data_IF_818767901298
#
_entry.id   IF_818767901298
#
_cell.length_a   1.000
_cell.length_b   1.000
_cell.length_c   1.000
_cell.angle_alpha   90.00
_cell.angle_beta   90.00
_cell.angle_gamma   90.00
#
_symmetry.space_group_name_H-M   'P 1'
#
loop_
_entity.id
_entity.type
_entity.pdbx_description
1 polymer ?
#
# COMPACT_ATOMS: atom_id res chain seq x y z
N UNK A 1 6.74 4.07 9.98
CA UNK A 1 5.93 3.35 8.18
C UNK A 1 6.80 4.17 7.04
N UNK A 2 6.17 5.57 7.36
CA UNK A 2 6.28 6.47 5.62
C UNK A 2 7.91 6.51 5.63
N UNK A 3 8.54 6.94 6.18
CA UNK A 3 9.70 7.42 5.93
C UNK A 3 10.63 5.97 5.10
N UNK A 4 10.55 4.90 5.83
CA UNK A 4 10.59 3.72 5.21
C UNK A 4 10.63 3.60 3.93
N UNK A 5 9.29 3.47 3.34
CA UNK A 5 8.65 3.28 2.27
C UNK A 5 9.61 4.65 1.68
N UNK A 6 9.49 5.56 1.50
CA UNK A 6 10.23 6.71 0.65
C UNK A 6 11.91 6.23 0.64
N UNK A 7 12.30 6.02 1.28
CA UNK A 7 13.94 5.31 1.46
C UNK A 7 14.05 4.54 0.89
N UNK A 8 12.86 3.18 0.91
CA UNK A 8 13.21 2.01 0.11
C UNK A 8 12.92 2.28 -1.70
N UNK A 9 11.97 3.60 -1.88
CA UNK A 9 11.07 3.32 -3.20
C UNK A 9 12.21 4.29 -4.20
N UNK A 10 13.44 4.85 -3.17
CA UNK A 10 14.01 5.94 -4.03
C UNK A 10 15.58 5.85 -2.95
N UNK A 11 16.38 4.98 -2.81
CA UNK A 11 17.32 4.70 -1.87
C UNK A 11 18.94 5.29 -2.79
N UNK A 12 18.59 5.93 -3.80
CA UNK A 12 19.71 6.67 -4.39
C UNK A 12 19.66 8.08 -4.24
N UNK A 13 18.18 8.51 -3.95
CA UNK A 13 18.17 9.83 -3.83
C UNK A 13 17.66 10.64 -2.49
N UNK A 14 17.18 9.42 -1.45
CA UNK A 14 16.67 9.74 -0.24
C UNK A 14 17.43 9.19 0.52
N UNK A 15 17.92 9.89 1.91
CA UNK A 15 18.76 9.10 2.92
C UNK A 15 17.42 8.56 4.06
N UNK A 16 17.54 8.34 4.89
CA UNK A 16 16.49 7.80 6.06
C UNK A 16 16.23 9.45 6.79
N UNK A 17 17.39 9.75 7.11
CA UNK A 17 16.94 11.43 7.74
C UNK A 17 15.94 12.41 6.90
N UNK A 18 15.85 12.25 6.04
CA UNK A 18 15.79 13.20 4.55
C UNK A 18 14.03 12.87 4.56
N UNK A 19 14.22 11.31 3.96
CA UNK A 19 12.60 10.31 4.36
C UNK A 19 11.60 10.78 5.50
N UNK A 20 12.28 10.78 6.97
CA UNK A 20 12.09 11.25 7.87
C UNK A 20 11.19 13.11 7.84
N UNK A 21 12.25 13.73 7.56
CA UNK A 21 11.54 15.01 7.45
C UNK A 21 10.51 15.35 6.25
N UNK A 22 10.66 14.55 5.01
CA UNK A 22 9.51 14.85 3.99
C UNK A 22 8.16 14.32 4.60
N UNK A 23 8.44 13.16 5.42
CA UNK A 23 7.25 12.20 5.98
C UNK A 23 6.82 13.23 7.03
N UNK A 24 7.19 13.90 7.74
CA UNK A 24 7.08 14.93 8.94
C UNK A 24 5.90 16.25 8.37
N UNK A 25 6.89 16.80 7.50
CA UNK A 25 6.41 18.09 6.06
C UNK A 25 4.65 17.28 5.87
N UNK A 26 5.29 16.13 5.24
CA UNK A 26 3.71 16.02 4.24
C UNK A 26 2.66 15.69 5.57
N UNK A 27 2.85 14.90 6.20
CA UNK A 27 1.77 14.75 7.64
C UNK A 27 1.60 15.88 8.19
N UNK A 28 2.08 16.50 8.39
CA UNK A 28 1.73 17.78 9.21
C UNK A 28 0.72 18.93 8.14
N UNK A 29 0.86 18.58 6.59
CA UNK A 29 0.48 19.38 5.91
C UNK A 29 -0.71 18.99 5.67
N UNK A 30 -1.02 17.78 5.42
CA UNK A 30 -2.35 17.01 5.70
C UNK A 30 -3.58 17.47 6.57
N UNK A 31 -2.90 18.46 7.81
CA UNK A 31 -3.90 18.69 8.50
C UNK A 31 -4.73 17.37 9.44
N UNK A 32 -4.26 16.28 10.17
CA UNK A 32 -4.78 15.56 10.73
C UNK A 32 -6.00 15.90 11.30
N UNK A 33 -6.15 17.06 11.93
CA UNK A 33 -6.91 17.90 13.28
C UNK A 33 -8.24 17.68 12.11
N UNK A 34 -8.41 18.64 10.85
CA UNK A 34 -9.42 18.80 10.55
C UNK A 34 -10.46 17.27 10.03
N UNK A 35 -10.06 16.38 9.85
CA UNK A 35 -10.25 14.67 9.95
C UNK A 35 -10.70 14.80 11.61
N UNK A 36 -10.49 15.27 12.21
CA UNK A 36 -11.24 14.83 13.65
C UNK A 36 -12.24 16.30 14.06
N UNK A 37 -12.66 16.76 13.29
CA UNK A 37 -12.96 18.08 13.89
C UNK A 37 -14.86 17.83 13.78
N UNK A 38 -14.95 16.58 12.80
CA UNK A 38 -16.31 16.57 12.96
C UNK A 38 -16.83 15.37 13.33
N UNK A 39 -17.93 15.69 13.96
CA UNK A 39 -19.01 14.60 14.43
C UNK A 39 -18.85 13.03 13.21
N UNK A 40 -18.46 11.77 13.53
CA UNK A 40 -18.41 10.88 12.62
C UNK A 40 -17.55 10.68 11.37
N UNK A 41 -17.40 11.78 10.70
CA UNK A 41 -16.15 12.05 9.79
C UNK A 41 -15.21 11.21 9.66
N UNK A 42 -14.78 11.00 10.55
CA UNK A 42 -13.53 9.70 11.81
C UNK A 42 -13.90 8.42 10.75
N UNK A 43 -15.00 8.13 11.65
CA UNK A 43 -15.71 6.75 10.98
C UNK A 43 -15.85 6.23 9.02
N UNK A 44 -16.72 7.32 9.00
CA UNK A 44 -16.48 6.99 7.57
C UNK A 44 -15.37 7.27 6.59
N UNK A 45 -14.34 7.89 7.06
CA UNK A 45 -13.16 8.11 6.63
C UNK A 45 -12.23 6.77 6.78
N UNK A 46 -12.32 6.09 8.36
CA UNK A 46 -11.75 5.18 8.47
C UNK A 46 -12.27 3.80 7.88
N UNK A 47 -13.46 3.73 7.66
CA UNK A 47 -14.00 2.54 6.24
C UNK A 47 -13.63 2.84 5.45
N UNK A 48 -13.72 4.01 4.74
CA UNK A 48 -13.11 4.11 3.36
C UNK A 48 -11.87 3.78 3.34
N UNK A 49 -10.74 3.86 4.07
CA UNK A 49 -9.46 3.85 3.97
C UNK A 49 -9.37 1.91 4.42
N UNK A 50 -10.28 1.32 5.22
CA UNK A 50 -9.42 0.26 5.19
C UNK A 50 -10.47 -0.81 3.70
N UNK A 51 -11.48 -0.20 3.13
CA UNK A 51 -12.08 -0.70 1.90
C UNK A 51 -11.13 -0.67 0.45
N UNK A 52 -9.65 0.25 1.00
CA UNK A 52 -9.21 0.04 -0.19
C UNK A 52 -8.01 -0.85 0.56
N UNK A 53 -7.09 -0.85 1.69
CA UNK A 53 -6.17 -1.31 2.00
C UNK A 53 -6.79 -2.45 2.52
N UNK A 54 -7.77 -3.65 2.76
CA UNK A 54 -8.27 -4.39 3.22
C UNK A 54 -8.04 -5.51 2.21
N UNK A 55 -8.11 -5.32 0.57
CA UNK A 55 -7.99 -6.06 -0.08
C UNK A 55 -6.31 -6.39 -0.50
N UNK A 56 -6.00 -4.96 -0.52
CA UNK A 56 -4.47 -5.50 -0.31
C UNK A 56 -3.90 -6.07 0.35
N UNK A 57 -4.05 -6.16 1.80
CA UNK A 57 -3.59 -7.03 2.95
C UNK A 57 -4.12 -8.66 2.25
N UNK A 58 -5.15 -8.92 2.03
CA UNK A 58 -5.74 -10.01 1.16
C UNK A 58 -4.63 -10.56 -0.11
N UNK A 59 -4.24 -9.91 -0.85
CA UNK A 59 -3.65 -10.13 -1.82
C UNK A 59 -2.35 -10.77 -1.39
N UNK A 60 -1.76 -9.69 -0.45
CA UNK A 60 -0.62 -10.14 0.54
C UNK A 60 -0.35 -11.23 0.93
N UNK A 61 -1.48 -11.74 1.64
CA UNK A 61 -1.90 -12.81 2.68
C UNK A 61 -1.64 -14.68 1.37
N UNK A 62 -2.58 -14.07 0.09
CA UNK A 62 -2.64 -15.04 -0.33
C UNK A 62 -1.42 -15.27 -1.28
N UNK A 63 -0.84 -14.50 -1.62
CA UNK A 63 0.68 -14.82 -2.45
C UNK A 63 1.92 -15.14 -1.07
N UNK A 64 1.89 -15.10 -0.18
CA UNK A 64 2.60 -15.63 0.83
C UNK A 64 2.27 -16.66 1.26
N UNK A 65 1.00 -17.06 1.41
CA UNK A 65 0.91 -18.24 2.00
C UNK A 65 0.00 -19.57 1.01
N UNK A 66 -0.34 -19.31 0.15
CA UNK A 66 -1.29 -20.50 -0.88
C UNK A 66 -0.22 -20.03 -2.18
N UNK A 67 -0.10 -18.85 -2.57
CA UNK A 67 0.52 -19.13 -3.94
C UNK A 67 2.54 -19.70 -3.73
N UNK A 68 2.72 -18.75 -2.92
CA UNK A 68 4.33 -19.09 -2.75
C UNK A 68 5.00 -20.25 -1.73
N UNK A 69 3.63 -20.39 -0.61
CA UNK A 69 3.80 -21.30 0.63
C UNK A 69 4.85 -21.00 1.34
N UNK A 70 5.47 -19.76 1.98
CA UNK A 70 5.84 -19.31 2.85
C UNK A 70 7.22 -18.87 2.46
N UNK A 71 7.43 -19.16 1.04
CA UNK A 71 8.83 -19.23 0.34
C UNK A 71 8.87 -18.05 -0.87
N UNK A 72 9.74 -17.62 0.09
CA UNK A 72 10.19 -15.87 -1.16
C UNK A 72 11.89 -15.96 -0.94
N UNK A 73 11.92 -15.59 -2.64
CA UNK A 73 13.46 -15.43 -3.04
C UNK A 73 13.45 -14.02 -2.65
N UNK A 74 14.84 -13.74 -1.40
CA UNK A 74 14.91 -12.40 -1.15
C UNK A 74 15.67 -11.78 -2.06
N UNK A 75 16.73 -12.41 -3.23
CA UNK A 75 17.69 -11.94 -3.63
C UNK A 75 16.77 -11.31 -5.41
N UNK A 76 15.96 -11.52 -5.59
CA UNK A 76 14.61 -11.52 -6.72
C UNK A 76 14.00 -10.72 -5.99
N UNK A 77 13.49 -10.05 -4.89
CA UNK A 77 12.55 -8.86 -4.22
C UNK A 77 13.87 -8.10 -4.08
N UNK A 78 14.70 -7.72 -4.46
CA UNK A 78 15.96 -6.16 -4.67
C UNK A 78 16.64 -6.29 -5.59
N UNK A 79 15.95 -7.08 -7.07
CA UNK A 79 16.18 -6.76 -8.29
C UNK A 79 14.89 -5.90 -9.04
N UNK A 80 16.06 -5.45 -9.95
CA UNK A 80 14.83 -4.49 -10.36
C UNK A 80 14.58 -4.65 -12.29
N UNK A 81 14.88 -5.48 -12.44
CA UNK A 81 14.88 -5.79 -14.19
C UNK A 81 14.35 -7.52 -14.02
N UNK A 82 14.41 -7.77 -15.34
CA UNK A 82 13.86 -8.55 -16.09
C UNK A 82 14.11 -10.13 -15.64
N UNK A 83 15.18 -10.21 -15.12
CA UNK A 83 15.92 -11.42 -14.13
C UNK A 83 14.54 -11.95 -13.33
N UNK A 84 14.41 -10.83 -11.97
CA UNK A 84 13.41 -11.25 -10.67
C UNK A 84 12.10 -11.73 -11.54
N UNK A 85 11.90 -13.00 -10.95
CA UNK A 85 10.26 -13.27 -10.90
C UNK A 85 9.28 -12.54 -10.03
N UNK A 86 9.82 -11.22 -9.56
CA UNK A 86 8.61 -10.51 -9.59
C UNK A 86 8.79 -8.94 -10.06
N UNK A 87 9.48 -9.32 -11.38
CA UNK A 87 8.89 -7.95 -12.26
C UNK A 87 8.16 -8.15 -13.39
N UNK A 88 7.39 -9.18 -13.43
CA UNK A 88 6.23 -9.49 -14.02
C UNK A 88 6.04 -8.65 -15.63
N UNK A 89 4.78 -7.68 -15.67
CA UNK A 89 5.15 -7.01 -16.73
C UNK A 89 5.66 -6.15 -16.92
N UNK A 90 7.21 -5.46 -16.64
CA UNK A 90 8.09 -4.15 -16.60
C UNK A 90 7.73 -3.45 -15.36
N UNK A 91 8.12 -4.15 -14.65
CA UNK A 91 7.98 -3.96 -12.82
C UNK A 91 6.29 -3.89 -12.07
N UNK A 92 5.11 -4.52 -13.27
CA UNK A 92 3.88 -4.67 -12.94
C UNK A 92 3.36 -5.49 -12.64
N UNK A 93 2.42 -5.81 -11.96
CA UNK A 93 1.64 -7.25 -11.94
C UNK A 93 0.50 -7.00 -12.30
N UNK A 94 0.06 -7.02 -13.26
CA UNK A 94 -1.72 -6.82 -13.83
C UNK A 94 -2.97 -7.60 -12.83
N UNK A 95 -2.60 -8.90 -12.50
CA UNK A 95 -3.01 -9.97 -12.16
C UNK A 95 -3.28 -9.37 -10.35
N UNK A 96 -2.44 -8.96 -10.29
CA UNK A 96 -2.36 -8.11 -8.61
C UNK A 96 -3.13 -7.06 -8.62
N UNK A 97 -3.10 -5.93 -9.34
CA UNK A 97 -4.22 -5.02 -9.89
C UNK A 97 -5.52 -5.22 -9.94
N UNK A 98 -5.82 -6.05 -11.21
CA UNK A 98 -7.47 -6.46 -11.47
C UNK A 98 -7.99 -7.38 -10.11
N UNK A 99 -7.21 -7.76 -9.32
CA UNK A 99 -7.25 -8.91 -8.26
C UNK A 99 -7.78 -7.60 -6.70
N UNK A 100 -7.09 -6.53 -6.84
CA UNK A 100 -7.59 -5.26 -5.88
C UNK A 100 -8.73 -4.48 -6.50
N UNK A 101 -9.01 -4.27 -7.75
CA UNK A 101 -9.85 -3.54 -8.33
C UNK A 101 -10.99 -4.72 -8.13
N UNK A 102 -11.15 -5.47 -7.92
CA UNK A 102 -11.98 -6.79 -7.77
C UNK A 102 -12.74 -6.73 -6.18
N UNK A 103 -11.85 -6.46 -5.38
CA UNK A 103 -11.59 -6.49 -3.74
C UNK A 103 -12.33 -5.30 -3.60
N UNK A 104 -11.74 -3.98 -4.17
CA UNK A 104 -12.52 -2.66 -3.63
C UNK A 104 -14.00 -2.63 -4.85
N UNK A 105 -13.66 -3.18 -5.61
CA UNK A 105 -15.05 -2.90 -6.03
C UNK A 105 -16.44 -3.54 -5.08
N UNK A 106 -16.04 -5.28 -4.71
CA UNK A 106 -16.83 -5.73 -3.55
C UNK A 106 -17.18 -4.74 -2.03
N UNK A 107 -16.63 -4.21 -1.75
CA UNK A 107 -16.41 -3.04 -0.61
C UNK A 107 -16.88 -2.29 -1.20
N UNK A 108 -17.40 -1.51 -2.07
CA UNK A 108 -17.62 -0.33 -2.92
C UNK A 108 -19.21 0.04 -1.91
N UNK A 109 -20.36 -1.48 -2.77
CA UNK A 109 -21.94 -1.23 -2.26
C UNK A 109 -21.87 -1.11 -0.16
N UNK A 110 -21.40 -1.61 0.17
CA UNK A 110 -21.46 -1.56 1.59
C UNK A 110 -20.81 -0.07 2.14
N UNK A 111 -19.95 0.66 1.45
CA UNK A 111 -19.52 1.83 1.95
C UNK A 111 -20.34 3.07 1.26
N UNK A 112 -21.40 2.87 0.27
CA UNK A 112 -22.17 3.83 0.05
C UNK A 112 -23.54 3.78 0.74
N UNK A 113 -23.76 2.81 1.73
CA UNK A 113 -24.50 2.94 2.61
C UNK A 113 -24.76 3.30 4.46
N UNK A 114 -22.86 3.95 4.27
CA UNK A 114 -22.41 4.11 5.26
C UNK A 114 -22.94 5.72 5.29
#
# INVERSE_FOLDING_TARGET
APANALANAFPRSVSFRRAGLITAAIGTSLMPWKLMSGDGYVFVWLIGYAAFLGPIAGIMLADYFILRRQRLDIDDLFTDNAKSQYWYHRGFNPSAFISWLCGVALCLPGFLHV
#
